data_IF_776451082717
#
_entry.id   IF_776451082717
#
_cell.length_a   1.000
_cell.length_b   1.000
_cell.length_c   1.000
_cell.angle_alpha   90.00
_cell.angle_beta   90.00
_cell.angle_gamma   90.00
#
_symmetry.space_group_name_H-M   'P 1'
#
loop_
_entity.id
_entity.type
_entity.pdbx_description
1 polymer ?
#
# COMPACT_ATOMS: atom_id res chain seq x y z
N UNK A 1 13.87 -7.64 57.07
CA UNK A 1 14.14 -7.05 56.11
C UNK A 1 12.74 -7.29 55.64
N UNK A 2 12.59 -5.67 55.55
CA UNK A 2 11.28 -4.80 54.58
C UNK A 2 11.48 -4.79 53.55
N UNK A 3 9.92 -5.29 52.49
CA UNK A 3 10.09 -5.43 51.24
C UNK A 3 9.89 -4.12 50.70
N UNK A 4 10.43 -3.48 49.92
CA UNK A 4 10.59 -2.08 49.29
C UNK A 4 9.29 -2.21 48.22
N UNK A 5 8.15 -1.02 48.96
CA UNK A 5 7.28 -0.50 48.05
C UNK A 5 7.70 -0.23 46.32
N UNK A 6 6.76 -0.63 45.07
CA UNK A 6 6.98 0.05 44.38
C UNK A 6 6.86 1.39 43.97
N UNK A 7 7.56 2.15 43.89
CA UNK A 7 7.61 3.42 43.44
C UNK A 7 6.30 3.93 42.32
N UNK A 8 5.22 4.76 42.46
CA UNK A 8 4.49 5.26 41.35
C UNK A 8 5.67 6.02 40.56
N UNK A 9 5.33 5.69 39.03
CA UNK A 9 6.16 7.16 38.40
C UNK A 9 6.37 7.13 36.94
N UNK A 10 5.39 7.69 36.48
CA UNK A 10 5.58 8.06 34.84
C UNK A 10 4.53 7.01 34.19
N UNK A 11 3.78 7.64 34.10
CA UNK A 11 3.16 7.63 32.77
C UNK A 11 3.69 9.08 31.60
N UNK A 12 4.21 8.42 30.97
CA UNK A 12 5.06 9.25 29.60
C UNK A 12 3.75 10.22 29.11
N UNK A 13 3.32 11.25 29.58
CA UNK A 13 2.26 12.42 29.04
C UNK A 13 2.78 12.07 27.68
N UNK A 14 2.01 11.13 26.17
CA UNK A 14 1.90 11.44 25.41
C UNK A 14 1.43 12.54 24.79
N UNK A 15 2.06 13.78 24.28
CA UNK A 15 1.46 15.05 24.13
C UNK A 15 1.23 15.18 22.62
N UNK A 16 0.67 14.46 22.71
CA UNK A 16 -0.80 14.75 21.38
C UNK A 16 -1.11 16.22 21.37
N UNK A 17 -0.21 16.80 21.02
CA UNK A 17 -0.54 18.27 20.53
C UNK A 17 -1.60 18.14 19.20
N UNK A 18 -3.11 18.79 19.78
CA UNK A 18 -4.04 19.01 18.32
C UNK A 18 -3.56 19.46 17.29
N UNK A 19 -3.40 18.90 16.04
CA UNK A 19 -3.30 19.35 14.71
C UNK A 19 -3.55 20.57 14.09
N UNK A 20 -4.48 21.28 15.12
CA UNK A 20 -5.47 22.41 14.88
C UNK A 20 -4.57 23.85 14.73
N UNK A 21 -3.52 23.75 15.24
CA UNK A 21 -2.79 25.13 15.00
C UNK A 21 -1.65 25.18 13.30
N UNK A 22 -1.80 23.71 12.60
CA UNK A 22 -1.17 23.91 11.59
C UNK A 22 -1.76 23.85 10.25
N UNK A 23 -1.99 25.08 9.33
CA UNK A 23 -2.73 25.55 8.31
C UNK A 23 -1.13 25.29 8.03
N UNK A 24 0.09 25.75 8.20
CA UNK A 24 1.54 25.43 7.73
C UNK A 24 1.38 23.76 7.31
N UNK A 25 1.15 22.67 7.86
CA UNK A 25 1.83 21.57 7.60
C UNK A 25 0.70 20.94 6.73
N UNK A 26 -0.48 21.41 6.71
CA UNK A 26 -1.25 20.80 5.58
C UNK A 26 -0.88 21.44 4.39
N UNK A 27 -0.84 23.26 4.78
CA UNK A 27 -0.40 23.63 3.17
C UNK A 27 0.92 23.17 2.78
N UNK A 28 1.69 22.88 3.54
CA UNK A 28 3.19 21.77 3.01
C UNK A 28 3.02 20.58 2.27
N UNK A 29 1.99 19.78 2.80
CA UNK A 29 1.57 18.28 2.59
C UNK A 29 1.03 18.87 1.14
N UNK A 30 -0.30 19.97 1.06
CA UNK A 30 -0.44 20.04 -0.74
C UNK A 30 0.94 20.65 -2.11
N UNK A 31 1.59 21.46 -1.32
CA UNK A 31 2.64 21.77 -1.85
C UNK A 31 3.51 20.17 -2.16
N UNK A 32 3.77 19.60 -1.28
CA UNK A 32 4.72 18.21 -1.37
C UNK A 32 4.40 17.41 -2.57
N UNK A 33 2.93 17.10 -2.26
CA UNK A 33 2.19 16.42 -3.76
C UNK A 33 2.15 16.68 -4.87
N UNK A 34 2.09 18.15 -4.88
CA UNK A 34 2.21 19.19 -6.55
C UNK A 34 3.65 18.55 -6.92
N UNK A 35 4.72 18.80 -5.83
CA UNK A 35 6.14 18.84 -6.40
C UNK A 35 6.09 17.33 -7.05
N UNK A 36 5.72 16.30 -5.80
CA UNK A 36 6.00 15.48 -6.43
C UNK A 36 5.40 14.73 -7.64
N UNK A 37 3.94 15.50 -7.93
CA UNK A 37 3.51 14.66 -9.09
C UNK A 37 4.00 15.82 -10.28
N UNK A 38 4.70 16.97 -10.18
CA UNK A 38 5.38 17.29 -11.26
C UNK A 38 6.45 16.98 -11.79
N UNK A 39 6.80 16.07 -10.92
CA UNK A 39 8.55 15.41 -10.63
C UNK A 39 8.10 14.35 -11.09
N UNK A 40 7.03 13.29 -11.11
CA UNK A 40 6.90 11.86 -11.32
C UNK A 40 6.06 12.31 -13.00
N UNK A 41 5.32 13.71 -12.96
CA UNK A 41 4.72 13.59 -14.36
C UNK A 41 5.58 13.78 -15.45
N UNK A 42 7.69 14.55 -15.18
CA UNK A 42 8.01 14.25 -16.08
C UNK A 42 8.95 12.82 -16.63
N UNK A 43 8.20 11.95 -16.02
CA UNK A 43 8.84 10.40 -16.47
C UNK A 43 8.04 9.89 -16.88
N UNK A 44 6.79 9.68 -16.04
CA UNK A 44 5.22 9.17 -16.27
C UNK A 44 4.72 9.72 -16.90
N UNK A 45 4.09 9.46 -17.67
CA UNK A 45 2.94 10.15 -18.26
C UNK A 45 1.17 9.21 -18.32
N UNK A 46 0.41 10.07 -18.03
CA UNK A 46 -0.87 9.38 -17.64
C UNK A 46 -0.95 9.27 -15.78
N UNK A 47 -1.50 7.83 -15.96
CA UNK A 47 -1.51 7.24 -14.59
C UNK A 47 -1.36 8.59 -13.06
N UNK A 48 -1.67 9.23 -13.28
CA UNK A 48 -1.71 10.30 -12.16
C UNK A 48 -2.54 10.02 -10.95
N UNK A 49 -3.88 9.46 -11.45
CA UNK A 49 -4.48 8.57 -10.08
C UNK A 49 -4.00 7.41 -9.46
N UNK A 50 -3.23 6.85 -10.14
CA UNK A 50 -2.51 5.76 -9.41
C UNK A 50 -1.48 6.18 -8.71
N UNK A 51 -0.47 7.61 -8.90
CA UNK A 51 0.10 7.86 -8.55
C UNK A 51 -0.29 8.80 -7.27
N UNK A 52 -1.50 8.82 -7.05
CA UNK A 52 -1.89 9.45 -6.01
C UNK A 52 -2.50 8.25 -4.94
N UNK A 53 -2.88 7.39 -5.56
CA UNK A 53 -3.01 6.46 -4.83
C UNK A 53 -2.09 5.32 -4.09
N UNK A 54 -0.79 5.50 -4.49
CA UNK A 54 0.28 4.84 -4.66
C UNK A 54 0.71 6.19 -3.38
N UNK A 55 0.35 7.18 -3.16
CA UNK A 55 0.91 8.11 -2.25
C UNK A 55 0.16 8.11 -0.60
N UNK A 56 -1.10 7.86 -1.07
CA UNK A 56 -2.08 7.77 -0.24
C UNK A 56 -1.76 6.37 0.58
N UNK A 57 -1.07 5.39 -0.01
CA UNK A 57 -0.91 4.17 0.58
C UNK A 57 0.85 4.18 1.33
N UNK A 58 1.29 4.88 0.71
CA UNK A 58 2.51 4.86 1.60
C UNK A 58 2.37 6.16 3.21
N UNK A 59 1.29 6.83 3.10
CA UNK A 59 1.33 7.97 3.83
C UNK A 59 0.10 7.28 4.76
N UNK A 60 -0.17 6.36 4.42
CA UNK A 60 -1.22 5.25 5.62
C UNK A 60 -0.50 4.23 5.80
N UNK A 61 0.86 4.31 5.89
CA UNK A 61 1.66 2.87 6.37
C UNK A 61 1.33 1.77 5.36
N UNK A 62 0.26 1.69 4.96
CA UNK A 62 0.01 0.48 3.75
C UNK A 62 0.58 0.19 2.44
N UNK A 63 0.50 -0.99 1.92
CA UNK A 63 0.66 -1.76 1.00
C UNK A 63 -0.71 -1.63 -0.43
N UNK A 64 0.58 -1.88 -1.64
CA UNK A 64 -0.29 -1.77 -2.81
C UNK A 64 -0.05 -3.05 -3.64
N UNK A 65 -1.35 -3.42 -4.36
CA UNK A 65 -0.98 -4.41 -5.32
C UNK A 65 -1.39 -4.00 -6.28
N UNK A 66 -1.07 -4.34 -7.16
CA UNK A 66 -0.37 -3.22 -8.55
C UNK A 66 -1.46 -3.86 -9.73
N UNK A 67 -1.89 -4.78 -10.45
CA UNK A 67 -2.73 -5.36 -11.79
C UNK A 67 -2.31 -4.63 -13.09
N UNK A 68 -1.85 -5.20 -13.72
CA UNK A 68 -1.54 -4.64 -15.14
C UNK A 68 -0.66 -5.54 -16.13
N UNK A 69 -1.44 -5.18 -17.54
CA UNK A 69 -0.28 -6.21 -18.06
C UNK A 69 1.38 -6.16 -17.99
N UNK A 70 2.34 -6.80 -18.30
CA UNK A 70 3.71 -6.59 -19.17
C UNK A 70 3.79 -4.80 -20.12
N UNK A 71 4.64 -4.77 -19.91
CA UNK A 71 4.78 -2.98 -20.66
C UNK A 71 4.64 -1.64 -20.05
N UNK A 72 3.76 -1.72 -19.04
CA UNK A 72 2.84 -0.57 -18.59
C UNK A 72 3.89 0.27 -18.03
N UNK A 73 4.92 0.00 -17.68
CA UNK A 73 5.80 1.22 -16.36
C UNK A 73 5.54 0.81 -15.29
N UNK A 74 5.22 -0.02 -14.60
CA UNK A 74 5.12 -0.61 -13.32
C UNK A 74 6.58 -0.05 -12.34
N UNK A 75 7.33 -0.85 -13.34
CA UNK A 75 8.73 -0.83 -12.51
C UNK A 75 9.13 0.74 -12.71
N UNK A 76 9.02 1.57 -13.41
CA UNK A 76 9.51 2.77 -13.51
C UNK A 76 9.01 3.65 -12.84
N UNK A 77 7.64 3.58 -12.66
CA UNK A 77 6.53 4.38 -11.59
C UNK A 77 6.81 3.96 -10.54
N UNK A 78 7.01 2.80 -9.71
CA UNK A 78 7.57 2.96 -8.66
C UNK A 78 9.19 2.87 -7.87
N UNK A 79 9.62 3.27 -9.35
CA UNK A 79 11.28 3.50 -9.01
C UNK A 79 11.16 5.14 -9.31
N UNK A 80 10.58 5.71 -9.92
CA UNK A 80 10.47 7.21 -10.17
C UNK A 80 10.18 8.11 -8.64
N UNK A 81 8.84 7.09 -8.47
CA UNK A 81 8.37 7.04 -7.51
C UNK A 81 9.00 7.49 -5.68
N UNK A 82 9.45 6.00 -5.70
CA UNK A 82 10.72 6.04 -4.87
C UNK A 82 12.03 7.06 -4.87
N UNK A 83 12.51 7.59 -5.77
CA UNK A 83 13.67 8.77 -6.38
C UNK A 83 12.92 9.64 -6.16
N UNK A 84 11.60 10.25 -6.28
CA UNK A 84 11.00 11.50 -5.85
C UNK A 84 10.98 12.01 -4.37
N UNK A 85 10.96 10.66 -3.40
CA UNK A 85 10.77 10.43 -1.98
C UNK A 85 12.36 10.60 -1.37
N UNK A 86 13.45 10.46 -2.24
CA UNK A 86 14.77 9.86 -1.54
C UNK A 86 14.78 9.13 -0.89
N UNK A 87 14.17 8.02 -1.46
CA UNK A 87 13.69 6.62 -0.41
C UNK A 87 14.63 5.59 -1.26
N UNK A 88 15.59 4.68 -0.74
CA UNK A 88 16.53 3.64 -0.92
C UNK A 88 15.07 2.36 -1.70
N UNK A 89 15.46 1.75 -3.37
CA UNK A 89 14.45 1.43 -3.92
C UNK A 89 15.18 -0.03 -4.02
N UNK A 90 14.54 -0.97 -4.23
CA UNK A 90 14.55 -2.40 -4.45
C UNK A 90 13.63 -2.81 -5.00
N UNK A 91 14.20 -3.73 -5.93
CA UNK A 91 13.06 -4.91 -6.96
C UNK A 91 13.53 -6.25 -7.07
N UNK A 92 12.78 -7.29 -6.38
CA UNK A 92 13.07 -7.88 -6.55
C UNK A 92 11.89 -9.31 -7.53
N UNK A 93 12.30 -9.47 -8.62
CA UNK A 93 11.29 -10.08 -9.73
C UNK A 93 11.36 -11.97 -8.91
N UNK A 94 9.97 -12.21 -8.71
CA UNK A 94 9.56 -12.66 -8.14
C UNK A 94 9.27 -14.51 -9.30
N UNK A 95 10.12 -15.72 -8.88
CA UNK A 95 10.23 -16.30 -9.75
C UNK A 95 9.93 -18.12 -9.02
N UNK A 96 9.48 -19.27 -9.86
CA UNK A 96 9.42 -20.36 -9.09
C UNK A 96 10.51 -21.23 -8.10
N UNK A 97 11.62 -20.00 -8.45
CA UNK A 97 12.52 -21.11 -7.99
C UNK A 97 13.15 -19.59 -6.37
N UNK A 98 12.33 -18.65 -6.56
CA UNK A 98 12.81 -17.83 -5.04
C UNK A 98 12.48 -18.37 -4.30
N UNK A 99 13.07 -18.22 -2.98
CA UNK A 99 13.62 -18.96 -1.41
C UNK A 99 13.17 -17.58 -1.04
N UNK A 100 12.45 -18.08 0.42
CA UNK A 100 12.60 -16.80 1.20
C UNK A 100 13.39 -16.00 1.67
N UNK A 101 14.54 -16.81 2.17
CA UNK A 101 15.93 -16.49 2.18
C UNK A 101 16.74 -15.48 1.50
N UNK A 102 16.31 -15.19 -0.02
CA UNK A 102 16.65 -14.68 -0.96
C UNK A 102 15.57 -12.95 -0.73
N UNK A 103 14.68 -13.39 -0.26
CA UNK A 103 14.23 -11.86 0.30
C UNK A 103 14.34 -11.58 1.22
N UNK A 104 14.78 -12.10 2.25
CA UNK A 104 14.48 -11.55 3.87
C UNK A 104 16.00 -11.61 4.23
N UNK A 105 16.84 -12.48 3.43
CA UNK A 105 18.88 -12.45 4.02
C UNK A 105 18.64 -13.71 4.63
N UNK A 106 20.07 -14.39 5.15
CA UNK A 106 20.32 -15.57 5.51
C UNK A 106 21.67 -14.93 6.58
N UNK A 107 21.77 -16.06 7.54
CA UNK A 107 23.41 -16.17 8.34
C UNK A 107 23.85 -16.90 7.41
N UNK A 108 25.28 -16.17 7.48
CA UNK A 108 26.73 -16.69 6.71
C UNK A 108 27.32 -16.88 7.70
N UNK A 109 28.32 -18.21 7.34
CA UNK A 109 29.66 -18.34 8.32
C UNK A 109 30.63 -17.50 7.68
N UNK A 110 31.21 -16.86 8.33
CA UNK A 110 32.67 -15.94 8.42
C UNK A 110 33.63 -16.65 8.86
N UNK A 111 34.43 -16.67 8.41
CA UNK A 111 36.06 -16.81 8.88
C UNK A 111 36.73 -15.50 9.33
N UNK A 112 36.80 -15.70 10.51
CA UNK A 112 38.25 -14.25 11.20
C UNK A 112 39.48 -14.77 10.43
N UNK A 113 40.09 -14.22 9.40
CA UNK A 113 41.32 -14.42 9.04
C UNK A 113 42.47 -14.41 10.33
N UNK A 114 42.34 -13.67 11.33
CA UNK A 114 43.42 -13.44 12.13
C UNK A 114 43.35 -14.88 13.01
N UNK A 115 41.88 -14.89 13.46
CA UNK A 115 41.94 -16.22 14.87
C UNK A 115 41.02 -17.23 14.20
N UNK A 116 41.19 -17.80 12.93
CA UNK A 116 40.69 -18.77 12.51
C UNK A 116 39.09 -19.64 12.92
N UNK A 117 38.41 -18.50 13.54
CA UNK A 117 37.33 -18.40 14.06
C UNK A 117 36.23 -18.31 13.22
N UNK A 118 35.13 -19.39 13.21
CA UNK A 118 33.94 -18.95 12.38
C UNK A 118 32.92 -18.40 13.53
N UNK A 119 31.97 -17.22 13.04
CA UNK A 119 30.89 -16.56 13.48
C UNK A 119 29.94 -16.46 11.84
N UNK A 120 28.85 -16.44 13.09
CA UNK A 120 27.48 -16.05 12.03
C UNK A 120 27.44 -14.63 11.61
N UNK A 121 27.44 -13.94 10.87
CA UNK A 121 26.66 -12.73 10.35
C UNK A 121 25.78 -12.88 9.39
N UNK A 122 24.72 -11.99 9.86
CA UNK A 122 23.39 -11.93 9.10
C UNK A 122 23.83 -10.95 7.91
N UNK A 123 23.41 -12.06 6.35
CA UNK A 123 23.49 -10.78 5.61
C UNK A 123 22.15 -10.33 5.16
N UNK A 124 21.56 -9.24 4.83
CA UNK A 124 20.20 -8.82 5.11
C UNK A 124 19.82 -8.74 3.32
N UNK A 125 18.36 -9.31 3.32
CA UNK A 125 17.81 -9.53 1.95
C UNK A 125 17.44 -8.30 1.45
N UNK A 126 17.20 -7.73 0.19
CA UNK A 126 16.35 -6.96 -0.69
C UNK A 126 14.73 -6.37 0.10
N UNK A 127 14.03 -6.90 0.90
CA UNK A 127 13.35 -6.69 2.23
C UNK A 127 13.91 -5.30 3.00
N UNK A 128 15.44 -5.47 3.34
CA UNK A 128 15.88 -4.38 3.49
C UNK A 128 16.36 -3.04 3.30
N UNK A 129 15.21 -2.62 2.88
CA UNK A 129 14.81 -1.51 2.10
C UNK A 129 13.75 -0.03 2.20
N UNK A 130 13.83 0.83 1.94
CA UNK A 130 12.54 1.92 1.99
C UNK A 130 11.80 1.62 0.83
N UNK A 131 11.98 1.29 -0.31
CA UNK A 131 10.57 0.73 -1.47
C UNK A 131 11.02 0.18 -2.11
N UNK A 132 9.94 -1.56 -1.59
CA UNK A 132 10.00 -2.61 -1.91
C UNK A 132 9.08 -3.18 -3.28
N UNK A 133 9.53 -2.96 -4.53
CA UNK A 133 8.85 -3.33 -5.83
C UNK A 133 8.96 -5.01 -5.91
N UNK A 134 7.99 -5.64 -5.37
CA UNK A 134 7.75 -7.34 -5.52
C UNK A 134 7.35 -7.84 -6.57
N UNK A 135 7.72 -7.43 -7.68
CA UNK A 135 7.45 -8.00 -9.03
C UNK A 135 7.25 -9.21 -9.50
N UNK A 136 5.86 -9.75 -10.20
CA UNK A 136 4.93 -10.95 -10.13
C UNK A 136 5.06 -11.71 -9.17
N UNK A 137 4.58 -11.14 -8.02
CA UNK A 137 4.34 -11.61 -6.72
C UNK A 137 3.79 -13.61 -6.49
N UNK A 138 2.69 -13.41 -7.43
CA UNK A 138 1.78 -14.61 -7.98
C UNK A 138 3.01 -16.06 -8.61
N UNK A 139 3.94 -15.62 -9.24
CA UNK A 139 4.88 -16.50 -9.47
C UNK A 139 5.77 -17.30 -8.58
N UNK A 140 6.10 -17.26 -7.50
CA UNK A 140 6.41 -17.97 -6.76
C UNK A 140 5.76 -18.99 -5.85
N UNK A 141 5.53 -20.18 -5.21
CA UNK A 141 5.02 -20.79 -4.38
C UNK A 141 4.79 -19.72 -2.82
N UNK A 142 3.68 -20.52 -2.13
CA UNK A 142 3.08 -19.91 -1.28
C UNK A 142 3.88 -19.47 0.09
N UNK A 143 4.96 -20.27 0.16
CA UNK A 143 6.19 -19.95 1.52
C UNK A 143 7.10 -18.85 1.33
N UNK A 144 7.26 -18.44 -0.19
CA UNK A 144 7.67 -17.25 -0.74
C UNK A 144 7.01 -16.15 -0.44
N UNK A 145 5.73 -16.48 -1.15
CA UNK A 145 4.74 -15.25 -0.49
C UNK A 145 4.67 -14.68 0.52
N UNK A 146 4.70 -15.88 1.95
CA UNK A 146 4.30 -15.86 3.00
C UNK A 146 5.36 -14.50 4.01
N UNK A 147 6.33 -15.20 3.56
CA UNK A 147 7.50 -14.70 4.10
C UNK A 147 7.58 -12.71 3.77
N UNK A 148 7.51 -12.42 2.49
CA UNK A 148 7.02 -11.27 2.03
C UNK A 148 6.16 -10.08 2.73
N UNK A 149 5.02 -11.14 2.87
CA UNK A 149 3.50 -10.30 3.61
C UNK A 149 3.73 -10.74 5.12
N UNK A 150 4.55 -11.36 5.31
CA UNK A 150 4.67 -11.50 7.10
C UNK A 150 5.44 -10.05 7.89
N UNK A 151 6.84 -9.98 6.49
CA UNK A 151 7.29 -8.73 6.44
C UNK A 151 6.52 -7.04 6.55
N UNK A 152 5.68 -7.10 5.60
CA UNK A 152 4.65 -6.20 5.56
C UNK A 152 4.15 -6.44 6.57
N UNK A 153 3.81 -6.86 7.17
CA UNK A 153 3.13 -6.79 8.93
C UNK A 153 3.42 -6.37 9.52
N UNK A 154 4.51 -7.01 10.17
CA UNK A 154 5.01 -6.92 11.14
C UNK A 154 6.18 -5.76 11.14
N UNK A 155 6.78 -5.24 9.94
CA UNK A 155 7.79 -4.36 10.17
C UNK A 155 8.98 -4.85 10.27
N UNK A 156 9.27 -6.26 10.95
CA UNK A 156 10.72 -6.73 10.84
C UNK A 156 10.88 -8.19 10.09
N UNK A 157 11.58 -8.66 10.13
CA UNK A 157 12.13 -10.12 10.09
C UNK A 157 12.85 -10.56 10.54
N UNK A 158 12.24 -12.16 10.96
CA UNK A 158 13.01 -12.78 12.02
C UNK A 158 14.12 -13.71 11.54
N UNK A 159 15.22 -14.19 11.45
CA UNK A 159 16.19 -15.03 11.07
C UNK A 159 16.65 -15.78 12.05
N UNK A 160 16.99 -17.21 11.98
CA UNK A 160 17.44 -17.76 13.03
C UNK A 160 16.57 -17.88 14.79
N UNK A 161 17.55 -16.75 15.37
CA UNK A 161 17.16 -16.42 16.42
C UNK A 161 17.07 -14.60 16.84
N UNK A 162 17.03 -14.31 15.76
CA UNK A 162 16.96 -12.31 16.06
C UNK A 162 15.86 -12.03 14.96
N UNK A 163 15.27 -11.27 15.49
CA UNK A 163 14.75 -10.01 14.78
C UNK A 163 15.10 -8.90 14.65
N UNK A 164 15.32 -8.49 13.42
CA UNK A 164 15.33 -7.96 12.31
C UNK A 164 14.37 -6.76 11.94
N UNK A 165 14.46 -4.85 12.52
CA UNK A 165 13.77 -4.37 12.29
C UNK A 165 14.27 -4.13 10.82
N UNK A 166 12.68 -3.64 10.42
CA UNK A 166 13.11 -3.02 8.64
C UNK A 166 12.89 -1.51 8.77
N UNK A 167 13.80 -0.95 7.82
CA UNK A 167 13.82 0.58 7.24
C UNK A 167 12.82 1.16 7.60
N UNK A 168 12.65 2.53 7.85
CA UNK A 168 11.09 3.12 8.06
C UNK A 168 11.48 4.69 6.95
N UNK A 169 10.56 5.10 6.34
CA UNK A 169 9.14 3.92 5.79
C UNK A 169 9.61 2.78 5.14
N UNK A 170 8.75 2.04 5.30
CA UNK A 170 8.94 0.88 4.61
C UNK A 170 7.66 0.44 4.06
N UNK A 171 7.59 0.71 2.59
CA UNK A 171 6.59 0.39 1.63
C UNK A 171 6.93 -0.53 0.62
N UNK A 172 5.97 -1.73 0.13
CA UNK A 172 5.60 -2.21 -0.62
C UNK A 172 4.68 -2.19 -1.90
N UNK A 173 5.29 -2.15 -3.41
CA UNK A 173 4.61 -2.35 -4.20
C UNK A 173 4.84 -3.85 -4.81
N UNK A 174 3.55 -4.42 -4.44
CA UNK A 174 3.40 -5.86 -5.21
C UNK A 174 2.81 -5.97 -6.73
N UNK A 175 3.55 -6.50 -7.76
CA UNK A 175 2.79 -6.71 -8.81
C UNK A 175 2.32 -7.98 -9.12
N UNK A 176 1.34 -7.48 -10.17
CA UNK A 176 0.43 -9.43 -10.34
C UNK A 176 0.21 -9.25 -11.95
N UNK A 177 0.41 -9.88 -12.67
CA UNK A 177 0.17 -10.35 -14.42
C UNK A 177 -1.01 -10.65 -13.98
N UNK A 178 -2.35 -10.58 -14.86
CA UNK A 178 -3.22 -10.96 -15.27
C UNK A 178 -3.18 -11.89 -16.14
N UNK A 179 -2.93 -12.06 -17.38
CA UNK A 179 -3.04 -12.94 -18.69
C UNK A 179 -1.91 -14.28 -18.26
N UNK A 180 -0.78 -14.49 -17.13
CA UNK A 180 0.07 -15.24 -17.15
C UNK A 180 -0.75 -16.08 -16.15
N UNK A 181 -1.78 -16.93 -16.60
CA UNK A 181 -2.15 -18.50 -15.64
C UNK A 181 -1.74 -19.69 -15.64
N UNK A 182 -0.53 -19.99 -16.61
CA UNK A 182 0.23 -21.03 -16.10
C UNK A 182 1.73 -20.52 -15.16
N UNK A 183 1.66 -21.74 -14.66
CA UNK A 183 3.07 -21.86 -13.34
C UNK A 183 2.69 -20.37 -12.84
N UNK A 184 1.61 -20.25 -12.14
CA UNK A 184 1.42 -19.40 -10.85
C UNK A 184 0.08 -19.82 -9.96
N UNK A 185 0.70 -19.18 -8.74
CA UNK A 185 -0.13 -19.69 -7.65
C UNK A 185 -0.59 -18.32 -6.77
N UNK A 186 -1.69 -18.11 -7.19
CA UNK A 186 -2.92 -17.08 -6.34
C UNK A 186 -2.64 -16.81 -5.22
N UNK A 187 -1.94 -15.82 -5.10
CA UNK A 187 -2.91 -15.42 -3.27
C UNK A 187 -4.21 -15.34 -2.38
N UNK A 188 -3.52 -16.16 -1.69
CA UNK A 188 -4.99 -16.51 -0.66
C UNK A 188 -5.74 -15.09 -0.20
N UNK A 189 -7.26 -15.23 -0.18
CA UNK A 189 -7.77 -13.89 0.19
C UNK A 189 -7.78 -13.31 1.54
N UNK A 190 -6.73 -14.28 2.34
CA UNK A 190 -6.72 -13.60 4.30
C UNK A 190 -4.76 -13.09 3.78
N UNK A 191 -3.94 -13.44 2.82
CA UNK A 191 -3.26 -12.51 2.36
C UNK A 191 -3.61 -11.42 1.78
N UNK A 192 -3.80 -11.41 0.74
CA UNK A 192 -4.56 -10.29 -0.52
C UNK A 192 -5.29 -9.19 0.46
N UNK A 193 -5.75 -9.34 1.59
CA UNK A 193 -6.83 -8.22 2.82
C UNK A 193 -5.26 -7.22 3.28
N UNK A 194 -4.05 -8.04 3.19
CA UNK A 194 -3.08 -7.07 4.00
C UNK A 194 -2.38 -6.04 2.83
N UNK A 195 -2.87 -6.27 1.79
CA UNK A 195 -2.83 -4.91 1.06
C UNK A 195 -3.91 -4.20 1.17
N UNK A 196 -2.91 -2.51 1.38
CA UNK A 196 -4.11 -1.29 1.49
C UNK A 196 -5.33 -0.96 0.39
N UNK A 197 -4.15 -1.50 -0.83
CA UNK A 197 -5.21 -0.83 -2.80
C UNK A 197 -4.68 -1.92 -2.88
N UNK A 198 -5.88 -2.40 -4.02
CA UNK A 198 -5.84 -2.96 -5.49
C UNK A 198 -5.66 -2.24 -6.52
N UNK A 199 -4.54 -1.95 -7.38
CA UNK A 199 -4.88 -0.76 -8.26
C UNK A 199 -4.66 -1.41 -9.51
N UNK A 200 -5.74 -1.08 -10.94
CA UNK A 200 -5.73 -1.66 -11.80
C UNK A 200 -5.20 -0.57 -12.85
N UNK A 201 -3.33 -0.65 -13.37
CA UNK A 201 -2.89 -0.05 -14.40
C UNK A 201 -3.93 -0.48 -15.78
N UNK A 202 -4.04 0.83 -16.21
CA UNK A 202 -4.85 0.81 -18.20
C UNK A 202 -3.88 1.21 -18.77
N UNK A 203 -4.34 0.84 -20.38
CA UNK A 203 -3.38 0.71 -21.18
C UNK A 203 -3.17 2.23 -21.36
N UNK A 204 -2.13 2.92 -21.54
CA UNK A 204 -2.13 4.24 -22.29
C UNK A 204 -3.21 4.93 -23.33
N UNK A 205 -3.64 5.96 -23.34
CA UNK A 205 -4.29 6.33 -24.64
C UNK A 205 -3.33 6.80 -25.68
N UNK A 206 -4.08 7.15 -26.91
CA UNK A 206 -3.19 7.14 -28.00
C UNK A 206 -2.37 8.30 -27.89
N UNK A 207 -2.50 9.27 -27.42
CA UNK A 207 -2.38 10.99 -26.87
C UNK A 207 -1.09 10.59 -25.76
N UNK A 208 -1.47 9.82 -25.04
CA UNK A 208 -0.33 9.37 -24.13
C UNK A 208 0.86 8.62 -24.42
N UNK A 209 0.01 7.53 -25.40
CA UNK A 209 1.55 6.70 -26.15
C UNK A 209 2.37 7.47 -26.61
N UNK A 210 1.61 8.27 -27.62
CA UNK A 210 2.85 9.42 -28.32
C UNK A 210 3.85 10.13 -27.61
N UNK A 211 3.18 10.42 -26.06
CA UNK A 211 3.90 11.33 -25.55
C UNK A 211 4.90 10.13 -25.12
N UNK A 212 4.51 9.19 -24.62
CA UNK A 212 6.18 8.21 -24.24
C UNK A 212 6.62 7.72 -25.41
N UNK A 213 6.00 7.54 -26.20
CA UNK A 213 6.88 7.57 -27.70
C UNK A 213 8.23 8.52 -27.57
N UNK A 214 7.75 9.49 -27.72
CA UNK A 214 8.45 11.07 -27.68
C UNK A 214 9.63 11.47 -26.54
N UNK A 215 9.31 10.66 -25.33
CA UNK A 215 9.77 11.20 -23.98
C UNK A 215 10.74 10.04 -23.85
N UNK A 216 10.75 8.77 -24.71
CA UNK A 216 11.46 7.60 -24.14
C UNK A 216 12.45 7.44 -25.73
N UNK A 217 12.51 7.82 -26.65
CA UNK A 217 13.22 7.66 -27.58
C UNK A 217 14.11 8.37 -28.11
N UNK A 218 14.06 10.01 -27.21
CA UNK A 218 14.88 10.60 -27.92
C UNK A 218 15.88 10.64 -27.01
N UNK A 219 17.03 11.58 -27.09
CA UNK A 219 18.70 11.81 -26.63
C UNK A 219 18.56 11.84 -25.11
N UNK A 220 17.46 12.84 -24.25
CA UNK A 220 17.58 12.93 -23.17
C UNK A 220 16.51 11.86 -22.47
N UNK A 221 16.44 11.31 -21.44
CA UNK A 221 15.89 10.39 -20.60
C UNK A 221 15.85 11.58 -19.38
N UNK A 222 13.90 11.81 -19.07
CA UNK A 222 13.61 12.74 -17.75
C UNK A 222 14.05 12.26 -16.52
N UNK A 223 15.04 12.18 -15.96
CA UNK A 223 14.99 11.52 -14.07
C UNK A 223 13.94 12.75 -13.59
N UNK A 224 13.20 11.91 -12.33
CA UNK A 224 12.55 12.70 -11.22
C UNK A 224 14.09 13.11 -9.82
N UNK A 225 13.30 14.34 -9.78
CA UNK A 225 14.46 14.63 -8.49
C UNK A 225 13.81 14.80 -7.23
N UNK A 226 14.81 14.57 -5.90
CA UNK A 226 14.20 14.21 -4.68
C UNK A 226 13.08 15.40 -4.52
N UNK A 227 11.81 15.42 -4.19
CA UNK A 227 10.38 16.21 -3.82
C UNK A 227 10.27 16.47 -2.30
N UNK A 228 10.23 15.52 -1.64
CA UNK A 228 10.70 14.76 -0.23
C UNK A 228 11.76 14.03 0.07
N UNK A 229 12.01 14.13 1.49
CA UNK A 229 12.80 13.06 2.27
C UNK A 229 12.13 11.86 2.92
N UNK A 230 12.82 10.70 2.69
CA UNK A 230 12.46 9.50 3.68
C UNK A 230 11.85 10.17 5.26
N UNK A 231 12.63 11.20 6.11
CA UNK A 231 12.61 11.86 7.02
C UNK A 231 11.05 12.63 7.33
N UNK A 232 10.54 13.05 6.31
CA UNK A 232 9.56 13.95 5.98
C UNK A 232 8.03 12.34 5.91
N UNK A 233 8.31 11.96 5.06
CA UNK A 233 7.77 11.42 4.61
C UNK A 233 7.23 10.43 6.18
N UNK A 234 8.26 10.32 6.93
CA UNK A 234 7.34 9.79 8.69
C UNK A 234 6.81 10.63 9.13
N UNK A 235 7.17 12.08 9.34
CA UNK A 235 6.36 12.98 9.72
C UNK A 235 5.12 13.05 8.95
N UNK A 236 4.73 12.70 7.84
CA UNK A 236 3.55 13.10 7.35
C UNK A 236 2.48 11.62 7.24
N UNK A 237 2.88 10.77 7.47
CA UNK A 237 2.31 9.21 8.38
C UNK A 237 1.61 9.53 9.79
N UNK A 238 2.22 10.30 10.76
CA UNK A 238 2.33 10.66 11.87
C UNK A 238 0.58 11.69 11.87
N UNK A 239 0.87 12.86 10.82
CA UNK A 239 -0.08 13.89 10.54
C UNK A 239 -1.23 13.06 10.14
N UNK A 240 -1.15 12.58 8.77
CA UNK A 240 -2.65 11.68 9.03
C UNK A 240 -2.92 10.76 9.60
N UNK A 241 -2.79 10.48 10.90
CA UNK A 241 -3.57 9.59 11.64
C UNK A 241 -4.34 11.08 12.74
N UNK A 242 -3.75 12.10 12.98
CA UNK A 242 -3.74 12.74 13.46
C UNK A 242 -5.35 13.68 12.92
N UNK A 243 -5.75 13.47 11.20
CA UNK A 243 -6.81 14.69 10.77
C UNK A 243 -8.14 14.05 11.16
N UNK A 244 -8.62 14.98 11.27
CA UNK A 244 -10.31 15.12 12.19
C UNK A 244 -11.25 14.39 11.20
N UNK A 245 -11.92 13.67 11.87
CA UNK A 245 -13.27 12.91 10.74
C UNK A 245 -14.58 12.79 11.96
N UNK A 246 -15.68 12.89 11.28
CA UNK A 246 -16.42 13.44 11.59
C UNK A 246 -16.97 11.47 11.87
N UNK A 247 -18.20 11.53 13.17
CA UNK A 247 -18.78 10.51 13.17
C UNK A 247 -19.33 9.54 12.43
N UNK A 248 -20.19 10.68 11.75
CA UNK A 248 -20.93 10.35 10.32
C UNK A 248 -20.07 9.71 9.60
N UNK A 249 -19.06 10.21 9.24
CA UNK A 249 -18.33 9.58 8.03
C UNK A 249 -17.80 8.23 7.88
N UNK A 250 -17.48 8.47 9.91
CA UNK A 250 -16.66 6.86 10.23
C UNK A 250 -18.04 5.73 10.14
N UNK A 251 -19.29 6.35 10.34
CA UNK A 251 -20.02 5.19 10.31
C UNK A 251 -21.14 5.11 8.72
N UNK A 252 -20.35 6.02 8.14
CA UNK A 252 -20.78 5.26 6.70
C UNK A 252 -19.67 4.57 5.81
N UNK A 253 -18.47 4.77 6.22
CA UNK A 253 -17.19 3.42 6.13
C UNK A 253 -18.11 2.26 7.04
N UNK A 254 -18.27 2.63 7.74
CA UNK A 254 -18.63 0.96 8.52
C UNK A 254 -20.14 0.06 7.92
N UNK A 255 -20.94 0.95 7.22
CA UNK A 255 -21.84 0.93 6.67
C UNK A 255 -21.70 0.05 5.62
N UNK A 256 -20.67 1.08 4.74
CA UNK A 256 -20.64 0.42 3.53
C UNK A 256 -19.97 -0.67 3.16
N UNK A 257 -18.86 -1.45 4.39
CA UNK A 257 -18.50 -2.44 4.56
C UNK A 257 -19.44 -3.33 5.20
N UNK A 258 -19.74 -3.09 6.32
CA UNK A 258 -20.89 -4.09 6.58
C UNK A 258 -22.07 -4.70 5.19
N UNK A 259 -22.21 -3.97 4.41
CA UNK A 259 -23.04 -3.72 3.26
C UNK A 259 -22.59 -4.99 2.18
N UNK A 260 -21.23 -5.16 3.00
CA UNK A 260 -20.74 -6.37 1.32
C UNK A 260 -20.88 -7.85 1.74
N UNK A 261 -21.34 -7.57 3.49
CA UNK A 261 -21.83 -8.94 3.90
C UNK A 261 -22.69 -9.27 3.88
N UNK A 262 -23.20 -10.94 2.62
CA UNK A 262 -24.68 -11.41 3.31
C UNK A 262 -25.10 -11.28 4.42
N UNK A 263 -26.33 -11.20 4.26
CA UNK A 263 -27.36 -10.86 5.66
C UNK A 263 -27.10 -10.13 6.33
N UNK A 264 -25.92 -8.73 6.29
CA UNK A 264 -25.92 -7.97 6.84
C UNK A 264 -26.20 -6.25 6.63
N UNK A 265 -27.38 -6.26 6.28
CA UNK A 265 -27.95 -5.06 5.46
C UNK A 265 -27.59 -4.28 4.51
N UNK A 266 -27.12 -4.89 3.49
CA UNK A 266 -27.01 -4.45 2.20
C UNK A 266 -28.05 -5.00 0.95
N UNK A 267 -28.06 -4.33 -0.33
CA UNK A 267 -28.90 -4.54 -1.05
C UNK A 267 -29.03 -6.19 -1.33
N UNK A 268 -30.60 -6.87 -1.43
CA UNK A 268 -30.07 -8.65 -1.89
C UNK A 268 -30.07 -9.00 -3.35
N UNK A 269 -30.34 -7.95 -4.32
CA UNK A 269 -29.51 -8.03 -5.02
C UNK A 269 -28.18 -8.63 -5.41
N UNK A 270 -27.31 -7.33 -4.62
CA UNK A 270 -25.54 -7.25 -4.85
C UNK A 270 -25.67 -8.68 -4.12
N UNK A 271 -26.01 -9.39 -2.76
CA UNK A 271 -25.88 -10.15 -2.19
C UNK A 271 -25.95 -12.00 -2.92
N UNK A 272 -26.46 -11.46 -4.19
CA UNK A 272 -26.63 -12.92 -4.67
C UNK A 272 -25.36 -12.84 -5.51
N UNK A 273 -24.32 -11.95 -5.36
CA UNK A 273 -23.39 -12.45 -6.59
C UNK A 273 -22.01 -12.10 -5.36
N UNK A 274 -21.84 -12.42 -3.90
CA UNK A 274 -20.72 -12.08 -2.89
C UNK A 274 -20.87 -13.47 -2.34
N UNK A 275 -20.05 -14.07 -2.36
CA UNK A 275 -19.72 -15.42 -1.60
C UNK A 275 -19.30 -14.65 0.21
N UNK A 276 -18.31 -14.28 0.07
CA UNK A 276 -17.77 -13.40 1.18
C UNK A 276 -17.55 -11.84 1.07
N UNK A 277 -18.07 -11.04 1.85
CA UNK A 277 -17.94 -9.57 2.16
C UNK A 277 -16.51 -9.50 2.86
N UNK A 278 -16.44 -7.58 2.73
CA UNK A 278 -14.79 -7.48 3.09
C UNK A 278 -14.69 -7.63 4.51
N UNK A 279 -13.97 -7.74 5.45
CA UNK A 279 -13.34 -7.58 6.67
C UNK A 279 -13.57 -6.28 7.52
N UNK A 280 -13.35 -5.74 8.91
CA UNK A 280 -13.23 -4.63 9.57
C UNK A 280 -12.02 -4.02 8.74
N UNK A 281 -10.94 -4.87 8.71
CA UNK A 281 -10.16 -4.25 7.89
C UNK A 281 -10.27 -3.14 6.77
N UNK A 282 -10.79 -3.59 5.85
CA UNK A 282 -11.20 -2.63 4.88
C UNK A 282 -12.41 -1.38 5.40
N UNK A 283 -12.60 -1.11 6.55
CA UNK A 283 -13.49 0.34 6.92
C UNK A 283 -12.37 1.00 7.87
N UNK A 284 -11.36 0.10 8.24
CA UNK A 284 -9.83 1.47 8.80
C UNK A 284 -8.97 1.31 7.15
N UNK A 285 -9.07 0.95 6.58
CA UNK A 285 -8.44 1.19 5.02
C UNK A 285 -8.71 2.40 4.27
N UNK A 286 -10.07 2.56 4.45
CA UNK A 286 -10.77 3.35 4.09
C UNK A 286 -11.50 5.05 4.92
N UNK A 287 -11.17 4.39 5.90
CA UNK A 287 -10.96 5.78 7.17
C UNK A 287 -9.72 6.60 6.49
N UNK A 288 -8.55 5.74 6.75
CA UNK A 288 -6.69 6.07 6.75
C UNK A 288 -6.53 6.52 5.79
N UNK A 289 -6.96 5.90 4.73
CA UNK A 289 -6.52 6.09 3.36
C UNK A 289 -7.75 8.19 2.65
N UNK A 290 -8.87 8.01 3.49
CA UNK A 290 -9.29 9.49 3.77
C UNK A 290 -8.72 10.42 3.97
N UNK A 291 -8.46 10.00 5.20
CA UNK A 291 -7.26 11.00 5.67
C UNK A 291 -6.26 11.66 4.97
N UNK A 292 -6.11 10.58 4.81
CA UNK A 292 -4.46 11.27 3.53
C UNK A 292 -4.81 11.59 1.83
N UNK A 293 -6.00 11.63 1.56
CA UNK A 293 -6.88 12.11 0.07
C UNK A 293 -7.15 13.43 0.92
N UNK A 294 -7.56 13.57 2.34
CA UNK A 294 -8.54 14.66 2.35
C UNK A 294 -6.74 15.86 2.49
N UNK A 295 -5.73 15.55 3.21
CA UNK A 295 -4.63 16.11 3.27
C UNK A 295 -3.63 16.29 1.97
N UNK A 296 -3.75 15.36 1.17
CA UNK A 296 -2.90 15.80 -0.21
C UNK A 296 -3.59 16.41 -0.79
N UNK A 297 -5.43 16.94 -0.91
CA UNK A 297 -5.85 17.59 -1.08
C UNK A 297 -5.96 19.07 -0.93
N UNK A 298 -5.55 19.47 0.27
CA UNK A 298 -5.09 20.82 1.06
C UNK A 298 -6.38 20.59 1.96
N UNK A 299 -7.11 20.22 2.41
CA UNK A 299 -8.33 19.94 3.17
C UNK A 299 -8.04 19.65 4.51
N UNK A 300 -8.34 19.81 5.56
CA UNK A 300 -8.30 20.10 7.36
C UNK A 300 -9.51 18.86 7.44
N UNK A 301 -10.20 18.61 7.26
CA UNK A 301 -11.03 17.40 7.53
C UNK A 301 -11.38 16.53 6.17
N UNK A 302 -11.95 15.12 6.70
CA UNK A 302 -12.68 13.96 5.92
C UNK A 302 -14.09 14.41 5.51
N UNK A 303 -14.43 14.08 4.40
CA UNK A 303 -15.65 14.47 3.60
C UNK A 303 -16.09 12.69 2.63
N UNK A 304 -17.14 12.62 2.91
CA UNK A 304 -17.82 11.32 2.44
C UNK A 304 -17.32 11.26 0.43
N UNK A 305 -16.88 12.09 0.33
CA UNK A 305 -16.16 12.02 -1.09
C UNK A 305 -15.06 11.54 -1.65
N UNK A 306 -14.58 11.37 0.04
CA UNK A 306 -13.10 11.11 -0.25
C UNK A 306 -12.98 9.34 0.35
N UNK A 307 -13.99 9.27 0.78
CA UNK A 307 -14.39 7.56 1.21
C UNK A 307 -14.42 6.85 -0.28
N UNK A 308 -15.44 7.39 -0.97
CA UNK A 308 -16.35 6.80 -2.32
C UNK A 308 -15.22 6.64 -3.57
N UNK A 309 -13.90 8.09 -3.31
CA UNK A 309 -13.31 7.43 -4.03
C UNK A 309 -11.80 6.54 -3.87
N UNK A 310 -12.01 6.26 -2.62
CA UNK A 310 -11.73 5.15 -2.41
C UNK A 310 -12.04 3.56 -2.31
N UNK A 311 -13.02 3.51 -2.58
CA UNK A 311 -14.13 2.01 -2.15
C UNK A 311 -13.37 1.34 -2.74
N UNK A 312 -13.81 1.79 -4.65
CA UNK A 312 -12.79 0.63 -5.60
C UNK A 312 -11.58 0.02 -5.13
N UNK A 313 -10.37 0.73 -4.58
CA UNK A 313 -9.51 0.52 -4.81
C UNK A 313 -9.32 -0.82 -3.68
N UNK A 314 -9.79 -0.06 -2.30
CA UNK A 314 -9.92 -0.73 -1.15
C UNK A 314 -10.95 -2.19 -1.41
N UNK A 315 -11.97 -1.94 -1.76
CA UNK A 315 -12.74 -3.05 -2.03
C UNK A 315 -12.69 -4.63 -3.22
N UNK A 316 -12.13 -3.94 -3.46
CA UNK A 316 -12.67 -5.07 -5.01
C UNK A 316 -11.57 -6.82 -4.98
N UNK A 317 -10.49 -6.47 -4.10
CA UNK A 317 -9.54 -7.44 -3.61
C UNK A 317 -10.53 -8.23 -2.16
N UNK A 318 -11.21 -7.43 -2.06
CA UNK A 318 -11.78 -8.11 -0.77
C UNK A 318 -12.86 -8.69 -0.68
N UNK A 319 -13.93 -8.83 -1.97
CA UNK A 319 -15.07 -9.27 -2.37
C UNK A 319 -15.24 -10.46 -2.67
N UNK A 320 -15.26 -11.40 -2.27
CA UNK A 320 -15.16 -13.26 -2.67
C UNK A 320 -16.29 -13.00 -3.67
N UNK A 321 -16.35 -13.07 -5.04
CA UNK A 321 -17.37 -13.43 -5.62
C UNK A 321 -17.84 -15.09 -5.98
N UNK A 322 -19.20 -15.03 -5.90
CA UNK A 322 -19.81 -16.53 -6.18
C UNK A 322 -19.71 -16.86 -7.94
N UNK A 323 -20.09 -18.15 -7.69
CA UNK A 323 -20.37 -18.57 -9.12
C UNK A 323 -21.31 -17.47 -10.14
N UNK A 324 -22.40 -16.65 -9.57
CA UNK A 324 -23.53 -16.53 -10.85
C UNK A 324 -23.13 -15.00 -10.70
N UNK A 325 -21.61 -14.71 -10.01
CA UNK A 325 -21.19 -13.27 -10.97
C UNK A 325 -20.31 -13.45 -11.58
N UNK A 326 -19.66 -14.77 -12.10
CA UNK A 326 -18.72 -15.31 -13.20
C UNK A 326 -20.00 -15.53 -14.25
N UNK A 327 -20.85 -16.15 -14.30
CA UNK A 327 -22.04 -16.60 -14.69
C UNK A 327 -22.63 -15.21 -15.62
N UNK A 328 -22.94 -13.87 -14.70
CA UNK A 328 -23.44 -12.99 -15.02
C UNK A 328 -22.60 -11.79 -15.66
N UNK A 329 -21.07 -11.79 -15.57
CA UNK A 329 -19.85 -11.11 -15.92
C UNK A 329 -20.04 -10.35 -14.84
N UNK A 330 -20.46 -10.46 -13.75
CA UNK A 330 -20.08 -9.05 -13.10
C UNK A 330 -18.65 -9.05 -12.47
N UNK A 331 -18.29 -7.92 -12.40
CA UNK A 331 -16.83 -8.05 -11.59
C UNK A 331 -17.27 -6.96 -10.01
N UNK A 332 -16.19 -7.05 -9.06
CA UNK A 332 -16.20 -6.21 -7.87
C UNK A 332 -16.39 -4.93 -7.91
N UNK A 333 -15.68 -4.23 -9.46
CA UNK A 333 -15.62 -2.54 -9.03
C UNK A 333 -17.18 -2.53 -9.73
N UNK A 334 -17.88 -3.01 -10.49
CA UNK A 334 -19.51 -3.00 -10.82
C UNK A 334 -20.53 -2.87 -9.23
N UNK A 335 -20.25 -4.06 -8.64
CA UNK A 335 -20.20 -4.30 -7.33
C UNK A 335 -20.39 -2.84 -5.87
N UNK A 336 -18.77 -2.63 -6.30
CA UNK A 336 -18.84 -1.63 -5.62
C UNK A 336 -19.37 -0.24 -6.06
N UNK A 337 -19.69 -0.15 -7.13
CA UNK A 337 -20.28 0.94 -7.41
C UNK A 337 -21.81 0.99 -7.48
N UNK A 338 -22.19 0.12 -7.48
CA UNK A 338 -23.94 -0.64 -7.05
C UNK A 338 -24.05 -0.39 -5.42
N UNK A 339 -23.26 -0.72 -4.63
CA UNK A 339 -23.12 -0.60 -3.24
C UNK A 339 -23.00 1.01 -2.73
N UNK A 340 -22.24 2.08 -3.33
CA UNK A 340 -21.87 3.27 -3.25
C UNK A 340 -23.59 4.07 -3.26
N UNK A 341 -23.98 3.49 -4.47
CA UNK A 341 -25.54 4.14 -5.15
C UNK A 341 -26.88 3.40 -3.81
N UNK A 342 -26.47 2.45 -3.15
CA UNK A 342 -27.34 2.24 -2.45
C UNK A 342 -27.26 2.38 -0.60
N UNK A 343 -25.87 2.54 -0.43
CA UNK A 343 -26.01 2.76 1.21
C UNK A 343 -25.93 4.39 1.67
N UNK A 344 -27.20 4.57 2.13
CA UNK A 344 -26.97 6.19 2.54
C UNK A 344 -26.18 7.23 3.07
N UNK A 345 -25.87 8.17 3.00
CA UNK A 345 -24.71 8.97 3.43
C UNK A 345 -24.99 9.01 4.82
N UNK A 346 -26.95 10.02 5.18
CA UNK A 346 -27.27 10.30 6.64
C UNK A 346 -28.21 9.18 6.56
N UNK A 347 -27.83 9.41 8.30
CA UNK A 347 -28.85 8.19 9.36
C UNK A 347 -28.32 8.63 10.42
#
# INVERSE_FOLDING_TARGET
MPVAEPRPGAAAEANGRPIHDDATAVRRLGEARERIKEEVGRVIVGQSEIVDLLLVGLLCRGHVLLHGVPGLGKTLMAKTLADSLAMEFRRVQFTPDLMPSDITGTDIVKEDPASGRHTLEFLPGPVFTNFLLADEINRTPPKTQAALLQAMQEGDVTVGRQTYPLPKPFFVVATQNPIDMEGTYPLPEAQVDRFMFSLRIAYPSIEEEVRIIKGTTGTAIAKASAALTADEVIRLQEYVRGVPIADSVVNYAARLVAATRPGCGGPANLHKYIAYGASPRASQCLVLGAKARAILAGQFHVDFADLKALAAPVLRHRLVLNFHARADKIDADQLVTQLLASVPQDV
#
